data_IF_916212075565
#
_entry.id   IF_916212075565
#
_cell.length_a   1.000
_cell.length_b   1.000
_cell.length_c   1.000
_cell.angle_alpha   90.00
_cell.angle_beta   90.00
_cell.angle_gamma   90.00
#
_symmetry.space_group_name_H-M   'P 1'
#
loop_
_entity.id
_entity.type
_entity.pdbx_description
1 polymer ?
#
# COMPACT_ATOMS: atom_id res chain seq x y z
N UNK A 1 13.11 36.32 -22.41
CA UNK A 1 13.56 35.09 -22.99
C UNK A 1 12.31 34.02 -22.31
N UNK A 2 12.07 33.00 -22.89
CA UNK A 2 11.43 31.89 -22.12
C UNK A 2 12.38 30.93 -21.49
N UNK A 3 11.49 30.84 -20.21
CA UNK A 3 12.62 30.29 -18.83
C UNK A 3 12.66 28.82 -19.38
N UNK A 4 14.04 28.56 -19.66
CA UNK A 4 14.17 26.92 -20.45
C UNK A 4 13.69 26.19 -18.69
N UNK A 5 12.92 24.98 -18.72
CA UNK A 5 12.96 24.12 -17.54
C UNK A 5 13.58 23.09 -17.94
N UNK A 6 14.00 22.25 -17.08
CA UNK A 6 15.14 21.09 -17.03
C UNK A 6 14.53 19.76 -17.84
N UNK A 7 12.73 19.80 -17.50
CA UNK A 7 11.77 18.83 -18.15
C UNK A 7 11.57 19.65 -18.98
N UNK A 8 10.92 18.88 -20.22
CA UNK A 8 10.75 18.48 -21.45
C UNK A 8 8.85 19.17 -21.14
N UNK A 9 8.66 19.20 -20.34
CA UNK A 9 7.10 19.54 -20.18
C UNK A 9 6.48 20.18 -18.92
N UNK A 10 6.25 21.05 -19.04
CA UNK A 10 5.94 21.98 -17.55
C UNK A 10 4.34 21.30 -16.77
N UNK A 11 3.98 21.66 -15.83
CA UNK A 11 2.97 21.25 -15.38
C UNK A 11 1.50 22.23 -15.75
N UNK A 12 1.63 23.32 -15.89
CA UNK A 12 1.08 24.27 -16.34
C UNK A 12 0.62 23.48 -18.16
N UNK A 13 1.76 23.03 -19.24
CA UNK A 13 1.24 22.18 -20.36
C UNK A 13 0.31 21.04 -19.96
N UNK A 14 1.03 20.00 -19.22
CA UNK A 14 0.07 19.12 -18.90
C UNK A 14 0.88 18.35 -17.77
N UNK A 15 0.15 18.11 -16.89
CA UNK A 15 0.35 18.10 -15.14
C UNK A 15 0.54 16.30 -15.11
N UNK A 16 -0.54 15.65 -16.04
CA UNK A 16 0.13 14.29 -15.94
C UNK A 16 1.09 13.80 -17.08
N UNK A 17 1.60 14.65 -17.82
CA UNK A 17 2.69 14.33 -19.07
C UNK A 17 4.21 14.82 -17.95
N UNK A 18 4.03 15.75 -17.35
CA UNK A 18 4.92 16.09 -16.38
C UNK A 18 5.23 15.50 -14.80
N UNK A 19 3.90 14.91 -14.25
CA UNK A 19 4.31 13.77 -13.11
C UNK A 19 5.09 12.41 -14.24
N UNK A 20 4.70 11.72 -15.34
CA UNK A 20 5.68 11.29 -15.85
C UNK A 20 6.75 11.11 -16.26
N UNK A 21 7.03 12.23 -16.63
CA UNK A 21 8.60 12.92 -16.42
C UNK A 21 9.29 13.01 -15.42
N UNK A 22 9.41 13.30 -14.36
CA UNK A 22 9.29 13.80 -12.98
C UNK A 22 10.15 12.01 -12.86
N UNK A 23 9.32 10.86 -13.03
CA UNK A 23 9.38 9.65 -12.44
C UNK A 23 10.35 8.67 -13.05
N UNK A 24 10.73 9.00 -14.58
CA UNK A 24 11.34 8.62 -15.43
C UNK A 24 12.73 9.54 -15.39
N UNK A 25 13.00 10.68 -15.31
CA UNK A 25 14.30 11.74 -15.43
C UNK A 25 15.01 11.64 -13.69
N UNK A 26 14.01 11.44 -13.37
CA UNK A 26 14.72 10.69 -11.59
C UNK A 26 14.93 9.41 -11.16
N UNK A 27 14.65 8.77 -12.30
CA UNK A 27 14.98 7.44 -11.87
C UNK A 27 13.98 6.56 -11.02
N UNK A 28 13.03 7.04 -10.87
CA UNK A 28 11.94 6.60 -9.99
C UNK A 28 11.48 5.14 -10.13
N UNK A 29 10.86 4.84 -11.18
CA UNK A 29 10.44 3.72 -11.49
C UNK A 29 10.41 3.54 -13.34
N UNK A 30 9.92 2.68 -13.69
CA UNK A 30 9.89 2.19 -15.00
C UNK A 30 8.50 1.34 -15.27
N UNK A 31 7.85 1.53 -16.22
CA UNK A 31 7.29 0.63 -17.14
C UNK A 31 7.99 -1.25 -17.31
N UNK A 32 7.25 -2.24 -16.53
CA UNK A 32 7.84 -3.90 -16.77
C UNK A 32 7.71 -4.48 -17.68
N UNK A 33 7.90 -5.46 -18.14
CA UNK A 33 6.55 -6.61 -19.56
C UNK A 33 5.64 -6.45 -19.23
N UNK A 34 4.84 -6.38 -17.53
CA UNK A 34 3.49 -7.00 -17.71
C UNK A 34 2.49 -5.79 -17.16
N UNK A 35 2.10 -5.38 -18.41
CA UNK A 35 1.03 -3.88 -17.83
C UNK A 35 0.54 -4.16 -16.65
N UNK A 36 0.79 -2.48 -16.29
CA UNK A 36 0.38 -1.75 -14.84
C UNK A 36 1.11 -2.76 -12.89
N UNK A 37 2.26 -3.48 -13.74
CA UNK A 37 3.29 -3.61 -12.55
C UNK A 37 4.28 -2.79 -13.14
N UNK A 38 5.43 -2.13 -12.44
CA UNK A 38 6.46 -1.19 -12.40
C UNK A 38 7.36 -2.21 -12.09
N UNK A 39 8.46 -1.58 -12.61
CA UNK A 39 10.00 -1.74 -11.58
C UNK A 39 10.14 -0.23 -11.39
N UNK A 40 10.27 -0.45 -9.83
CA UNK A 40 10.86 0.07 -8.72
C UNK A 40 11.98 0.29 -8.75
N UNK A 41 13.09 1.48 -9.49
CA UNK A 41 14.17 1.89 -9.41
C UNK A 41 14.79 2.26 -8.19
N UNK A 42 16.25 1.84 -7.59
CA UNK A 42 16.94 2.20 -6.78
C UNK A 42 16.77 3.74 -5.45
N UNK A 43 16.54 4.40 -6.37
CA UNK A 43 15.99 5.93 -5.66
C UNK A 43 14.32 5.69 -5.48
N UNK A 44 13.37 5.40 -5.96
CA UNK A 44 12.22 5.51 -6.00
C UNK A 44 11.93 4.22 -4.55
N UNK A 45 12.99 3.17 -4.74
CA UNK A 45 12.51 1.98 -3.52
C UNK A 45 13.13 3.01 -2.09
N UNK A 46 14.42 3.35 -2.35
CA UNK A 46 14.63 4.12 -1.19
C UNK A 46 14.30 4.79 -0.55
N UNK A 47 13.28 5.98 -1.27
CA UNK A 47 12.31 7.01 -0.42
C UNK A 47 11.13 5.96 -0.37
N UNK A 48 10.33 4.98 -0.77
CA UNK A 48 9.71 3.97 0.09
C UNK A 48 10.52 3.74 1.09
N UNK A 49 11.31 3.14 1.34
CA UNK A 49 12.17 2.12 2.36
C UNK A 49 12.05 3.64 3.48
N UNK A 50 12.41 4.80 3.21
CA UNK A 50 12.01 5.78 4.47
C UNK A 50 11.31 6.36 4.71
N UNK A 51 9.85 5.78 3.95
CA UNK A 51 8.39 6.09 4.38
C UNK A 51 8.51 4.78 5.22
N UNK A 52 8.63 3.78 4.86
CA UNK A 52 8.39 2.35 5.57
C UNK A 52 9.02 2.59 6.87
N UNK A 53 10.39 3.05 7.26
CA UNK A 53 11.22 3.31 8.43
C UNK A 53 10.17 4.17 9.35
N UNK A 54 9.77 5.48 8.98
CA UNK A 54 8.83 6.17 9.65
C UNK A 54 7.56 5.31 10.11
N UNK A 55 7.00 5.15 9.04
CA UNK A 55 5.50 4.42 9.31
C UNK A 55 6.06 3.33 10.08
N UNK A 56 6.50 2.51 10.19
CA UNK A 56 6.93 1.13 10.83
C UNK A 56 7.47 1.48 12.90
N UNK A 57 8.07 2.87 12.48
CA UNK A 57 8.57 2.78 14.12
C UNK A 57 7.25 3.20 14.66
N UNK A 58 6.10 4.23 14.10
CA UNK A 58 5.52 4.48 14.68
C UNK A 58 4.01 3.70 14.92
N UNK A 59 3.69 2.79 13.92
CA UNK A 59 3.09 1.30 14.00
C UNK A 59 4.08 0.57 15.48
N UNK A 60 4.83 0.35 15.68
CA UNK A 60 5.53 -0.29 16.97
C UNK A 60 5.44 0.14 18.18
N UNK A 61 5.57 1.61 18.09
CA UNK A 61 5.11 2.94 18.88
C UNK A 61 4.17 2.20 19.58
N UNK A 62 3.00 2.36 19.11
CA UNK A 62 1.44 2.06 19.26
C UNK A 62 1.38 0.65 19.49
N UNK A 63 2.15 -0.16 19.67
CA UNK A 63 2.11 -1.38 19.70
C UNK A 63 1.65 -2.79 18.90
N UNK A 64 1.83 -2.48 17.66
CA UNK A 64 1.65 -3.20 16.42
C UNK A 64 2.81 -4.19 16.40
N UNK A 65 2.41 -5.21 16.03
CA UNK A 65 3.68 -6.44 15.36
C UNK A 65 3.71 -6.53 13.90
N UNK A 66 4.49 -6.33 13.37
CA UNK A 66 4.91 -7.33 12.21
C UNK A 66 4.67 -8.58 12.20
N UNK A 67 3.69 -8.75 11.07
CA UNK A 67 4.07 -10.29 10.59
C UNK A 67 4.07 -10.80 9.07
N UNK A 68 3.61 -11.75 8.57
CA UNK A 68 3.51 -11.85 6.93
C UNK A 68 2.50 -13.10 6.79
N UNK A 69 1.64 -12.73 5.99
CA UNK A 69 0.71 -13.65 5.55
C UNK A 69 0.75 -14.39 4.32
N UNK A 70 0.71 -15.50 3.99
CA UNK A 70 1.05 -15.88 2.11
C UNK A 70 0.22 -14.99 0.92
N UNK A 71 1.04 -14.89 0.06
CA UNK A 71 0.60 -14.35 -1.55
C UNK A 71 -0.98 -15.31 -1.88
N UNK A 72 -1.06 -16.01 -1.74
CA UNK A 72 -1.92 -16.89 -2.36
C UNK A 72 -3.18 -17.22 -1.40
N UNK A 73 -4.17 -17.07 -2.00
CA UNK A 73 -5.60 -17.47 -0.98
C UNK A 73 -6.74 -18.61 -1.95
N UNK A 74 -6.60 -19.51 -1.54
CA UNK A 74 -7.45 -20.25 -1.75
C UNK A 74 -8.42 -19.71 -2.43
N UNK A 75 -9.71 -20.03 -3.49
CA UNK A 75 -10.43 -19.99 -4.11
C UNK A 75 -12.22 -19.96 -2.73
N UNK A 76 -11.83 -20.73 -2.20
CA UNK A 76 -13.03 -21.36 -1.71
C UNK A 76 -12.95 -19.85 -0.14
N UNK A 77 -11.60 -19.24 0.11
CA UNK A 77 -12.12 -18.52 0.88
C UNK A 77 -12.55 -17.33 0.30
N UNK A 78 -12.29 -16.63 -0.50
CA UNK A 78 -12.63 -15.51 -1.02
C UNK A 78 -14.54 -15.81 -1.05
N UNK A 79 -14.97 -16.97 -1.60
CA UNK A 79 -16.43 -17.31 -2.04
C UNK A 79 -16.67 -17.50 0.01
N UNK A 80 -16.75 -18.05 0.84
CA UNK A 80 -17.18 -17.25 1.67
C UNK A 80 -17.64 -16.27 2.06
N UNK A 81 -17.02 -15.25 1.97
CA UNK A 81 -16.75 -13.62 1.97
C UNK A 81 -17.65 -13.17 0.67
N UNK A 82 -18.50 -13.92 -0.09
CA UNK A 82 -19.06 -13.43 -0.84
C UNK A 82 -19.62 -12.15 -1.68
N UNK A 83 -20.05 -10.99 0.11
CA UNK A 83 -20.62 -10.04 0.18
C UNK A 83 -19.46 -9.06 0.42
N UNK A 84 -18.18 -9.60 0.53
CA UNK A 84 -16.79 -8.59 0.87
C UNK A 84 -16.11 -8.19 -0.50
N UNK A 85 -16.18 -9.64 -1.44
CA UNK A 85 -15.81 -10.22 -2.72
C UNK A 85 -16.02 -8.91 -3.67
N UNK A 86 -17.65 -8.93 -3.94
CA UNK A 86 -18.40 -8.01 -5.23
C UNK A 86 -17.46 -7.43 -5.44
N UNK A 87 -16.58 -6.09 -4.51
CA UNK A 87 -16.02 -5.34 -4.94
C UNK A 87 -14.55 -5.28 -5.60
N UNK A 88 -14.30 -6.99 -5.64
CA UNK A 88 -12.67 -7.33 -6.04
C UNK A 88 -12.60 -8.32 -6.87
N UNK A 89 -13.83 -8.79 -6.67
CA UNK A 89 -14.10 -10.26 -8.02
C UNK A 89 -13.83 -9.91 -9.37
N UNK A 90 -13.95 -8.95 -9.94
CA UNK A 90 -13.50 -8.89 -11.23
C UNK A 90 -12.20 -8.58 -12.07
N UNK A 91 -11.69 -7.83 -10.96
CA UNK A 91 -9.90 -7.78 -10.92
C UNK A 91 -9.00 -8.24 -10.68
N UNK A 92 -9.37 -9.94 -10.30
CA UNK A 92 -8.09 -10.57 -9.61
C UNK A 92 -7.17 -11.58 -10.40
N UNK A 93 -5.74 -11.56 -10.43
CA UNK A 93 -4.92 -12.35 -10.57
C UNK A 93 -5.59 -13.82 -10.27
N UNK A 94 -5.25 -15.15 -11.22
CA UNK A 94 -6.12 -16.17 -10.35
C UNK A 94 -4.62 -17.14 -10.99
N UNK A 95 -4.26 -18.23 -10.23
CA UNK A 95 -3.28 -19.00 -10.14
C UNK A 95 -4.32 -20.70 -10.63
N UNK A 96 -3.80 -20.84 -11.73
CA UNK A 96 -4.83 -22.35 -12.07
C UNK A 96 -4.10 -23.35 -12.44
N UNK A 97 -2.54 -23.39 -12.49
CA UNK A 97 -1.35 -24.39 -12.80
C UNK A 97 0.17 -24.14 -12.14
N UNK A 98 0.42 -24.97 -11.60
CA UNK A 98 1.75 -25.40 -10.89
C UNK A 98 3.20 -25.89 -11.93
N UNK A 99 2.58 -26.11 -13.04
CA UNK A 99 3.73 -26.39 -14.11
C UNK A 99 3.78 -25.66 -15.64
N UNK A 100 4.67 -25.90 -15.98
CA UNK A 100 4.96 -25.43 -17.63
C UNK A 100 5.02 -26.74 -18.29
N UNK A 101 4.77 -27.02 -19.26
CA UNK A 101 5.22 -28.08 -20.44
C UNK A 101 5.53 -27.17 -21.57
N UNK A 102 6.50 -28.46 -22.65
CA UNK A 102 6.15 -27.84 -23.96
C UNK A 102 5.72 -28.80 -24.51
N UNK A 103 4.22 -27.69 -25.37
CA UNK A 103 3.52 -28.37 -26.19
C UNK A 103 3.34 -27.54 -27.81
N UNK A 104 3.74 -28.27 -28.82
CA UNK A 104 3.67 -28.04 -29.78
C UNK A 104 4.53 -27.02 -30.33
N UNK A 105 6.26 -26.84 -29.20
CA UNK A 105 6.88 -26.00 -29.74
C UNK A 105 6.57 -24.77 -28.71
N UNK A 106 5.73 -25.03 -28.16
CA UNK A 106 5.28 -23.91 -27.05
C UNK A 106 5.01 -23.95 -25.86
N UNK A 107 5.78 -23.10 -24.87
CA UNK A 107 5.98 -23.23 -23.55
C UNK A 107 4.11 -22.90 -22.64
N UNK A 108 3.31 -23.72 -22.74
CA UNK A 108 1.93 -23.60 -22.04
C UNK A 108 1.92 -24.06 -21.12
N UNK A 109 0.66 -23.66 -20.07
CA UNK A 109 0.30 -24.45 -18.72
C UNK A 109 0.25 -25.95 -18.75
N UNK A 110 0.91 -26.23 -17.80
CA UNK A 110 0.58 -28.40 -18.23
C UNK A 110 -0.81 -28.64 -17.92
N UNK A 111 -1.55 -28.89 -19.05
CA UNK A 111 -3.23 -29.85 -18.50
C UNK A 111 -3.26 -30.90 -17.17
N UNK A 112 -2.24 -31.55 -16.93
CA UNK A 112 -1.65 -32.64 -16.01
C UNK A 112 -1.37 -31.97 -14.78
N UNK A 113 -1.39 -30.73 -14.44
CA UNK A 113 -0.48 -29.81 -13.94
C UNK A 113 -2.14 -28.51 -13.17
N UNK A 114 -2.60 -28.60 -13.64
CA UNK A 114 -4.03 -27.99 -12.73
C UNK A 114 -4.04 -28.28 -11.60
N UNK A 115 -4.10 -26.99 -10.74
CA UNK A 115 -4.47 -27.15 -9.28
C UNK A 115 -5.88 -27.63 -9.02
N UNK A 116 -6.15 -28.76 -8.11
CA UNK A 116 -7.30 -29.14 -7.78
C UNK A 116 -8.40 -27.93 -7.05
N UNK A 117 -8.06 -27.21 -6.12
CA UNK A 117 -8.58 -25.57 -6.19
C UNK A 117 -7.90 -24.44 -6.90
N UNK A 118 -8.42 -23.09 -7.56
CA UNK A 118 -7.68 -22.12 -8.21
C UNK A 118 -7.33 -21.40 -6.54
N UNK A 119 -6.03 -20.51 -6.67
CA UNK A 119 -5.45 -19.70 -5.82
C UNK A 119 -5.82 -18.22 -6.44
N UNK A 120 -5.91 -17.41 -5.53
CA UNK A 120 -6.32 -16.07 -5.67
C UNK A 120 -4.55 -15.19 -5.25
N UNK A 121 -4.06 -14.14 -6.58
CA UNK A 121 -2.93 -13.83 -6.12
C UNK A 121 -3.94 -12.35 -4.94
N UNK A 122 -3.46 -12.14 -3.82
CA UNK A 122 -4.69 -11.31 -2.64
C UNK A 122 -4.25 -10.42 -3.04
N UNK A 123 -5.33 -9.42 -3.06
CA UNK A 123 -5.66 -8.04 -3.61
C UNK A 123 -6.10 -7.35 -1.97
N UNK A 124 -6.30 -7.94 -1.04
CA UNK A 124 -5.51 -7.44 -0.14
C UNK A 124 -6.09 -9.09 0.97
N UNK A 125 -5.52 -8.80 2.26
CA UNK A 125 -5.53 -9.70 3.28
C UNK A 125 -6.45 -10.12 4.65
N UNK A 126 -7.37 -9.06 4.40
CA UNK A 126 -8.54 -9.81 5.12
C UNK A 126 -9.15 -11.20 5.47
N UNK A 127 -9.12 -11.96 4.20
CA UNK A 127 -9.52 -13.31 4.37
C UNK A 127 -8.86 -14.18 4.93
N UNK A 128 -7.48 -14.21 4.44
CA UNK A 128 -6.53 -15.12 4.72
C UNK A 128 -6.12 -14.52 6.32
N UNK A 129 -6.00 -13.65 7.07
CA UNK A 129 -6.01 -12.90 8.56
C UNK A 129 -7.14 -13.66 9.03
N UNK A 130 -7.95 -12.99 8.87
CA UNK A 130 -9.31 -13.54 9.53
C UNK A 130 -9.66 -15.15 9.78
N UNK A 131 -8.97 -16.08 8.64
CA UNK A 131 -8.50 -17.15 9.15
C UNK A 131 -7.75 -17.65 10.01
N UNK A 132 -6.89 -16.75 10.09
CA UNK A 132 -5.89 -16.83 11.42
C UNK A 132 -6.31 -16.29 12.59
N UNK A 133 -6.72 -15.23 12.34
CA UNK A 133 -7.56 -14.67 13.87
C UNK A 133 -8.40 -15.70 14.57
N UNK A 134 -9.60 -16.02 13.66
CA UNK A 134 -10.58 -17.48 14.14
C UNK A 134 -9.58 -18.30 14.82
N UNK A 135 -8.39 -18.51 14.43
CA UNK A 135 -7.74 -19.72 15.72
C UNK A 135 -6.82 -19.13 16.75
N UNK A 136 -6.11 -18.00 16.25
CA UNK A 136 -5.50 -17.57 17.52
C UNK A 136 -6.46 -16.55 19.06
N UNK A 137 -7.88 -16.25 17.94
CA UNK A 137 -8.40 -15.35 18.95
C UNK A 137 -9.76 -16.78 19.88
N UNK A 138 -9.39 -16.70 21.45
CA UNK A 138 -10.36 -17.77 21.79
C UNK A 138 -10.41 -17.02 23.24
N UNK A 139 -9.80 -16.22 23.94
CA UNK A 139 -10.06 -15.54 24.79
C UNK A 139 -10.30 -14.06 24.94
N UNK A 140 -10.80 -13.19 25.80
CA UNK A 140 -10.42 -11.60 25.82
C UNK A 140 -8.75 -11.65 26.27
N UNK A 141 -8.20 -12.58 26.84
CA UNK A 141 -6.78 -12.23 26.82
C UNK A 141 -5.96 -12.21 25.84
N UNK A 142 -6.53 -12.68 24.25
CA UNK A 142 -5.73 -12.37 23.57
C UNK A 142 -6.41 -11.15 22.41
N UNK A 143 -6.81 -10.34 23.09
CA UNK A 143 -6.96 -9.40 22.67
C UNK A 143 -6.54 -8.07 23.56
N UNK A 144 -6.38 -6.63 22.82
CA UNK A 144 -6.35 -6.23 21.47
C UNK A 144 -5.00 -7.10 20.75
N UNK A 145 -5.54 -7.95 19.46
CA UNK A 145 -4.78 -8.68 18.60
C UNK A 145 -3.98 -7.17 17.50
N UNK A 146 -2.88 -6.73 17.72
CA UNK A 146 -2.78 -5.77 16.55
C UNK A 146 -1.29 -6.10 15.59
N UNK A 147 -1.86 -6.19 15.01
CA UNK A 147 -0.82 -6.52 13.67
C UNK A 147 -0.31 -5.92 12.32
N UNK A 148 0.39 -5.75 11.52
CA UNK A 148 0.77 -4.98 10.72
C UNK A 148 1.64 -5.93 9.38
N UNK A 149 1.41 -5.85 8.45
CA UNK A 149 2.07 -6.39 7.36
C UNK A 149 2.82 -5.49 6.19
N UNK A 150 3.82 -5.63 6.27
CA UNK A 150 4.25 -4.88 4.82
C UNK A 150 4.95 -5.81 3.79
N UNK A 151 3.58 -5.65 2.34
CA UNK A 151 3.57 -6.55 0.90
C UNK A 151 3.29 -5.88 0.42
N UNK A 152 3.02 -7.23 -1.15
CA UNK A 152 2.83 -6.50 -2.45
C UNK A 152 1.03 -7.11 -2.03
N UNK A 153 0.38 -6.59 -3.37
CA UNK A 153 -1.02 -6.63 -3.49
C UNK A 153 -1.15 -7.12 -5.16
N UNK A 154 -2.07 -7.59 -5.69
CA UNK A 154 -2.31 -7.43 -7.13
C UNK A 154 -4.09 -7.34 -7.35
N UNK A 155 -4.26 -6.02 -7.21
CA UNK A 155 -5.55 -5.29 -8.24
C UNK A 155 -5.03 -5.18 -9.81
N UNK A 156 -6.07 -5.98 -10.76
CA UNK A 156 -5.40 -6.09 -12.09
C UNK A 156 -6.41 -4.36 -12.08
N UNK A 157 -5.17 -3.17 -13.20
CA UNK A 157 -5.79 -2.03 -13.72
C UNK A 157 -5.63 -1.63 -14.88
N UNK A 158 -6.62 -1.25 -15.54
CA UNK A 158 -7.07 -1.04 -16.94
C UNK A 158 -6.17 0.06 -17.42
N UNK A 159 -6.28 0.85 -16.66
CA UNK A 159 -5.46 2.56 -17.02
C UNK A 159 -4.07 2.93 -15.76
N UNK A 160 -3.04 2.00 -15.88
CA UNK A 160 -2.04 2.09 -15.05
C UNK A 160 -1.60 3.54 -14.92
N UNK A 161 -1.06 4.05 -14.05
CA UNK A 161 -0.03 5.25 -13.87
C UNK A 161 1.05 4.79 -12.49
N UNK A 162 2.21 4.68 -12.75
CA UNK A 162 3.50 4.61 -11.92
C UNK A 162 3.33 5.02 -10.87
N UNK A 163 3.53 4.22 -9.62
CA UNK A 163 3.18 4.76 -8.31
C UNK A 163 1.03 4.85 -7.83
N UNK A 164 0.70 5.65 -8.32
CA UNK A 164 -0.58 6.20 -8.52
C UNK A 164 -1.42 4.98 -8.53
N UNK A 165 -1.42 4.67 -9.67
CA UNK A 165 -2.63 3.22 -10.02
C UNK A 165 -1.59 1.92 -11.01
N UNK A 166 -1.15 1.08 -10.36
CA UNK A 166 -0.87 -0.05 -10.70
C UNK A 166 -1.28 -0.88 -10.34
N UNK A 167 -1.21 -2.16 -11.12
CA UNK A 167 -1.84 -3.77 -10.59
C UNK A 167 -1.19 -4.56 -9.61
N UNK A 168 0.30 -4.39 -9.53
CA UNK A 168 0.57 -4.34 -8.22
C UNK A 168 1.68 -3.63 -7.94
N UNK A 169 1.56 -3.48 -6.62
CA UNK A 169 1.99 -2.67 -5.46
C UNK A 169 2.59 -2.84 -3.72
N UNK A 170 3.64 -2.46 -4.19
CA UNK A 170 3.86 -2.24 -2.37
C UNK A 170 3.52 -1.74 -1.44
N UNK A 171 2.51 -2.14 -0.47
CA UNK A 171 1.91 -1.39 0.53
C UNK A 171 1.86 -1.60 2.09
N UNK A 172 1.37 -1.38 3.09
CA UNK A 172 1.73 -1.80 4.19
C UNK A 172 -0.19 -1.88 4.31
N UNK A 173 -0.45 -3.12 5.28
CA UNK A 173 -1.63 -3.06 5.66
C UNK A 173 -1.68 -3.94 7.14
N UNK A 174 -2.25 -2.99 7.96
CA UNK A 174 -2.84 -3.48 9.39
C UNK A 174 -4.02 -3.76 9.53
N UNK A 175 -4.26 -5.18 10.35
CA UNK A 175 -5.53 -5.72 11.21
C UNK A 175 -5.33 -5.67 12.00
N UNK A 176 -6.28 -5.60 13.02
CA UNK A 176 -6.53 -5.92 14.05
C UNK A 176 -7.81 -6.03 15.08
N UNK A 177 -7.86 -7.11 15.88
CA UNK A 177 -9.02 -7.08 16.74
C UNK A 177 -9.29 -6.94 18.07
N UNK A 178 -10.31 -6.73 18.48
CA UNK A 178 -10.22 -5.81 19.50
C UNK A 178 -12.02 -6.19 20.58
N UNK A 179 -11.72 -6.58 21.78
CA UNK A 179 -13.16 -7.03 22.61
C UNK A 179 -14.51 -6.23 22.50
N UNK A 180 -14.30 -4.90 22.38
CA UNK A 180 -14.99 -3.96 22.13
C UNK A 180 -15.27 -3.00 20.80
N UNK A 181 -16.41 -2.42 20.52
CA UNK A 181 -16.60 -1.49 19.58
C UNK A 181 -15.68 -0.53 19.58
N UNK A 182 -15.94 0.33 21.21
CA UNK A 182 -14.88 1.47 21.20
C UNK A 182 -13.74 1.77 21.06
N UNK A 183 -13.27 0.09 21.85
CA UNK A 183 -11.76 -0.05 21.70
C UNK A 183 -11.02 0.08 20.17
N UNK A 184 -12.03 -0.83 18.65
CA UNK A 184 -11.86 -0.79 17.44
C UNK A 184 -12.22 0.31 16.86
N UNK A 185 -13.01 1.33 17.39
CA UNK A 185 -13.26 2.65 16.37
C UNK A 185 -11.72 3.48 16.88
N UNK A 186 -11.42 3.85 18.46
CA UNK A 186 -10.01 4.49 18.85
C UNK A 186 -9.08 3.60 17.93
N UNK A 187 -9.05 2.65 17.85
CA UNK A 187 -7.67 1.94 16.90
C UNK A 187 -7.66 2.56 15.49
N UNK A 188 -8.58 2.70 14.97
CA UNK A 188 -8.94 3.06 13.30
C UNK A 188 -8.71 4.69 13.53
N UNK A 189 -9.24 5.46 14.19
CA UNK A 189 -8.39 6.78 13.97
C UNK A 189 -7.50 7.23 14.56
N UNK A 190 -6.70 6.46 15.65
CA UNK A 190 -4.92 6.14 15.72
C UNK A 190 -4.34 6.09 14.60
N UNK A 191 -4.80 5.31 13.71
CA UNK A 191 -3.94 4.59 12.93
C UNK A 191 -4.52 6.13 11.58
N UNK A 192 -5.51 6.56 11.20
CA UNK A 192 -5.51 7.39 10.73
C UNK A 192 -4.68 8.73 11.13
N UNK A 193 -4.57 9.12 12.38
CA UNK A 193 -3.92 10.21 13.19
C UNK A 193 -2.27 9.68 12.33
N UNK A 194 -1.91 8.90 12.47
CA UNK A 194 -0.41 8.29 12.47
C UNK A 194 0.05 8.31 10.69
N UNK A 195 -0.78 8.42 10.49
CA UNK A 195 -1.12 8.49 8.40
C UNK A 195 -1.34 10.10 8.14
N UNK A 196 -2.18 10.99 9.24
CA UNK A 196 -2.20 12.05 8.85
C UNK A 196 -0.93 12.84 9.60
N UNK A 197 0.20 12.04 10.18
CA UNK A 197 0.89 13.55 11.54
C UNK A 197 2.41 12.76 10.29
N UNK A 198 2.36 11.58 9.82
CA UNK A 198 3.37 11.45 8.75
C UNK A 198 3.37 12.18 7.53
N UNK A 199 2.30 12.45 6.65
CA UNK A 199 2.20 13.22 5.73
C UNK A 199 2.51 14.37 5.85
N UNK A 200 1.88 14.92 7.01
CA UNK A 200 2.20 16.29 7.31
C UNK A 200 3.51 16.65 7.99
N UNK A 201 3.80 15.81 9.04
CA UNK A 201 5.44 16.10 9.61
C UNK A 201 6.53 15.65 9.04
N UNK A 202 6.80 14.66 8.04
CA UNK A 202 7.73 13.83 7.76
C UNK A 202 7.67 14.32 5.84
N UNK A 203 6.80 13.75 5.59
CA UNK A 203 6.63 14.13 3.68
C UNK A 203 6.39 15.54 3.49
N UNK A 204 5.83 16.37 4.46
CA UNK A 204 5.73 18.07 3.99
C UNK A 204 4.57 18.23 3.03
N UNK A 205 3.24 16.90 3.48
CA UNK A 205 1.89 16.67 2.10
C UNK A 205 0.95 17.10 3.36
N UNK A 206 -0.18 18.34 3.23
CA UNK A 206 -0.71 18.83 3.85
C UNK A 206 -1.85 17.72 3.49
N UNK A 207 -2.70 17.38 4.38
CA UNK A 207 -3.60 16.41 3.98
C UNK A 207 -5.24 16.60 4.93
N UNK A 208 -6.58 16.22 4.33
CA UNK A 208 -7.66 16.22 4.73
C UNK A 208 -7.90 15.42 5.69
N UNK A 209 -8.48 14.88 7.11
CA UNK A 209 -8.92 13.80 7.55
C UNK A 209 -10.50 13.87 6.97
N UNK A 210 -11.31 12.74 6.89
CA UNK A 210 -12.78 12.35 6.64
C UNK A 210 -12.58 11.25 6.78
N UNK A 211 -14.46 10.80 7.60
CA UNK A 211 -15.36 9.77 6.65
C UNK A 211 -15.42 10.01 5.75
N UNK A 212 -15.87 8.44 5.28
CA UNK A 212 -16.47 8.76 3.59
C UNK A 212 -17.71 8.58 3.74
N UNK A 213 -18.39 9.03 2.64
CA UNK A 213 -20.08 8.57 2.74
C UNK A 213 -19.99 6.97 2.19
N UNK A 214 -21.09 6.40 2.86
CA UNK A 214 -21.44 4.69 2.88
C UNK A 214 -21.18 4.49 1.43
N UNK A 215 -21.66 5.39 -0.20
CA UNK A 215 -21.17 4.11 -1.08
C UNK A 215 -20.00 4.22 -1.61
N UNK A 216 -18.88 5.01 -0.91
CA UNK A 216 -17.23 4.75 -1.24
C UNK A 216 -16.72 4.38 0.16
N UNK A 217 -17.36 3.87 0.93
CA UNK A 217 -17.04 2.63 1.73
C UNK A 217 -16.29 1.83 1.44
N UNK A 218 -15.25 0.86 2.21
CA UNK A 218 -14.56 -0.29 2.14
C UNK A 218 -15.74 -0.92 2.14
N UNK A 219 -15.67 -1.76 1.56
CA UNK A 219 -17.39 -3.26 0.92
C UNK A 219 -16.79 -4.22 2.90
N UNK A 220 -17.93 -3.56 3.29
CA UNK A 220 -18.38 -4.83 4.46
C UNK A 220 -17.83 -3.58 5.70
N UNK A 221 -17.02 -2.41 5.49
CA UNK A 221 -16.96 -1.76 6.49
C UNK A 221 -17.91 -0.92 7.50
N UNK A 222 -18.50 -0.72 8.83
CA UNK A 222 -19.38 0.13 9.12
C UNK A 222 -19.02 1.66 9.07
N UNK A 223 -17.52 1.93 9.29
CA UNK A 223 -16.88 3.06 8.55
C UNK A 223 -15.86 2.89 7.70
N UNK A 224 -15.35 4.15 6.56
CA UNK A 224 -13.91 4.37 6.23
C UNK A 224 -13.66 5.68 6.51
N UNK A 225 -12.26 5.78 6.77
CA UNK A 225 -11.44 7.41 7.31
C UNK A 225 -10.53 7.17 5.99
N UNK A 226 -10.51 8.58 5.54
CA UNK A 226 -9.32 8.70 4.46
C UNK A 226 -8.46 10.05 5.15
N UNK A 227 -7.22 10.07 4.66
CA UNK A 227 -6.39 10.91 4.75
C UNK A 227 -6.60 11.62 3.13
N UNK A 228 -6.59 13.05 2.61
CA UNK A 228 -6.74 13.02 0.91
C UNK A 228 -5.84 14.34 1.29
N UNK A 229 -4.64 14.50 -0.02
CA UNK A 229 -4.21 15.92 -0.11
C UNK A 229 -4.11 16.22 -1.10
N UNK A 230 -4.55 17.73 -1.54
CA UNK A 230 -4.60 18.44 -2.47
C UNK A 230 -3.68 18.47 -3.56
N UNK A 231 -3.67 18.03 -4.85
CA UNK A 231 -2.49 17.58 -5.47
C UNK A 231 -2.25 19.16 -6.42
N UNK A 232 -1.29 19.54 -7.17
CA UNK A 232 -1.28 20.90 -7.50
C UNK A 232 -1.58 21.47 -9.04
N UNK A 233 -2.32 20.13 -9.36
CA UNK A 233 -3.43 20.15 -10.22
C UNK A 233 -4.74 20.48 -9.62
N UNK A 234 -5.09 20.73 -8.64
CA UNK A 234 -6.41 21.07 -7.79
C UNK A 234 -7.06 19.73 -7.42
N UNK A 235 -6.79 18.30 -7.66
CA UNK A 235 -7.39 17.30 -7.03
C UNK A 235 -6.96 16.48 -6.06
N UNK A 236 -7.80 16.12 -5.38
CA UNK A 236 -7.72 14.94 -4.18
C UNK A 236 -7.01 14.25 -4.51
N UNK A 237 -5.99 13.18 -3.59
CA UNK A 237 -5.16 12.04 -4.00
C UNK A 237 -5.48 11.68 -2.51
N UNK A 238 -6.27 10.12 -2.56
CA UNK A 238 -6.31 9.67 -1.54
C UNK A 238 -5.12 8.77 -0.65
N UNK A 239 -4.66 9.39 -0.12
CA UNK A 239 -3.09 8.69 0.63
C UNK A 239 -2.65 7.87 1.59
N UNK A 240 -4.41 7.42 2.40
CA UNK A 240 -4.26 6.20 2.88
C UNK A 240 -5.76 6.01 3.63
N UNK A 241 -5.81 5.01 4.24
CA UNK A 241 -7.21 4.39 4.66
C UNK A 241 -7.44 4.01 5.63
N UNK A 242 -8.27 4.14 6.66
CA UNK A 242 -8.71 2.87 8.17
C UNK A 242 -9.79 3.05 8.16
N UNK A 243 -10.34 1.73 8.13
CA UNK A 243 -11.76 1.13 8.31
C UNK A 243 -11.98 0.38 9.82
N UNK A 244 -13.05 0.64 9.97
CA UNK A 244 -13.90 0.05 10.99
C UNK A 244 -14.34 -0.73 10.59
N UNK A 245 -14.39 -1.91 10.68
CA UNK A 245 -15.14 -3.25 10.37
C UNK A 245 -16.15 -3.91 11.03
N UNK A 246 -16.51 -3.27 12.17
CA UNK A 246 -16.93 -3.88 12.94
C UNK A 246 -17.37 -5.16 13.09
N UNK A 247 -18.04 -6.72 13.38
CA UNK A 247 -18.43 -7.56 13.34
C UNK A 247 -18.88 -7.88 12.59
N UNK A 248 -18.92 -7.90 10.91
CA UNK A 248 -19.02 -7.79 9.58
C UNK A 248 -17.95 -9.12 9.50
N UNK A 249 -17.19 -8.74 9.54
CA UNK A 249 -15.52 -9.93 9.35
C UNK A 249 -15.39 -10.86 9.77
N UNK A 250 -16.33 -10.85 11.70
CA UNK A 250 -15.90 -11.22 12.28
C UNK A 250 -16.64 -12.94 12.48
N UNK A 251 -18.02 -12.33 11.96
CA UNK A 251 -19.36 -13.23 11.81
C UNK A 251 -18.81 -14.10 10.73
N UNK A 252 -18.84 -13.70 9.63
CA UNK A 252 -18.18 -14.30 8.26
C UNK A 252 -17.19 -15.32 8.59
N UNK A 253 -16.59 -14.85 9.29
CA UNK A 253 -15.15 -15.96 9.50
C UNK A 253 -15.10 -16.90 10.72
N UNK A 254 -16.49 -16.20 11.86
CA UNK A 254 -16.25 -16.98 12.80
C UNK A 254 -15.48 -16.59 13.98
N UNK A 255 -14.94 -15.41 13.97
CA UNK A 255 -13.97 -15.14 15.29
C UNK A 255 -14.08 -14.63 16.14
N UNK A 256 -14.52 -15.60 17.29
CA UNK A 256 -15.17 -15.28 18.40
C UNK A 256 -14.26 -15.69 19.73
N UNK A 257 -14.29 -14.77 20.77
CA UNK A 257 -13.93 -15.25 22.07
C UNK A 257 -14.45 -15.24 23.12
N UNK A 258 -13.65 -16.46 23.96
CA UNK A 258 -14.93 -15.80 25.37
C UNK A 258 -14.49 -14.20 26.02
N UNK A 259 -15.78 -14.07 26.75
CA UNK A 259 -15.61 -13.12 27.21
C UNK A 259 -15.09 -12.65 29.00
N UNK A 260 -14.80 -12.08 29.64
CA UNK A 260 -14.59 -12.26 31.04
C UNK A 260 -15.73 -12.80 31.84
N UNK A 261 -17.14 -12.92 31.19
CA UNK A 261 -18.17 -13.64 32.24
C UNK A 261 -18.39 -14.75 31.84
N UNK A 262 -17.41 -15.31 30.85
CA UNK A 262 -17.80 -16.67 30.34
C UNK A 262 -18.34 -16.47 28.92
N UNK A 263 -19.06 -15.69 29.01
CA UNK A 263 -20.13 -15.71 27.31
C UNK A 263 -19.26 -15.62 25.85
N UNK A 264 -19.26 -16.14 24.54
CA UNK A 264 -19.15 -16.14 23.54
C UNK A 264 -19.86 -14.73 22.97
N UNK A 265 -18.59 -13.96 22.55
CA UNK A 265 -18.69 -12.92 21.95
C UNK A 265 -18.30 -12.74 20.31
N UNK A 266 -18.40 -11.84 19.45
CA UNK A 266 -17.96 -11.56 18.04
C UNK A 266 -16.63 -10.34 18.51
N UNK A 267 -16.00 -10.56 17.96
CA UNK A 267 -14.49 -9.89 17.60
C UNK A 267 -14.68 -8.32 16.61
N UNK A 268 -14.55 -7.28 17.57
CA UNK A 268 -14.71 -6.28 16.41
C UNK A 268 -13.52 -6.10 15.86
N UNK A 269 -13.49 -5.45 14.67
CA UNK A 269 -12.04 -5.61 13.93
C UNK A 269 -12.02 -4.41 13.19
N UNK A 270 -11.15 -4.49 13.10
CA UNK A 270 -10.26 -2.53 11.95
C UNK A 270 -9.49 -3.55 10.98
N UNK A 271 -9.37 -2.96 9.47
CA UNK A 271 -7.73 -2.26 8.69
C UNK A 271 -8.05 -1.39 8.32
N UNK A 272 -6.59 -0.91 7.99
CA UNK A 272 -5.66 0.23 7.47
C UNK A 272 -4.85 0.33 6.70
N UNK A 273 -3.73 1.36 5.67
CA UNK A 273 -3.20 0.89 4.75
C UNK A 273 -2.77 1.94 4.12
N UNK A 274 -1.49 1.78 3.67
CA UNK A 274 -1.11 3.12 3.05
C UNK A 274 0.18 2.47 1.92
N UNK A 275 0.16 3.03 0.71
CA UNK A 275 1.12 2.38 -0.28
C UNK A 275 2.13 3.29 -0.97
N UNK A 276 2.55 2.51 -1.79
CA UNK A 276 3.62 3.22 -2.53
C UNK A 276 3.14 4.43 -3.20
N UNK A 277 1.89 4.79 -3.52
CA UNK A 277 0.77 6.16 -4.02
C UNK A 277 1.39 7.18 -2.57
N UNK A 278 2.28 6.79 -2.04
CA UNK A 278 2.70 7.54 -1.45
C UNK A 278 4.12 8.58 -1.96
N UNK A 279 4.96 7.64 -2.65
CA UNK A 279 5.90 8.44 -3.31
C UNK A 279 5.15 9.70 -4.85
N UNK A 280 4.16 8.81 -4.82
CA UNK A 280 3.39 9.35 -6.08
C UNK A 280 3.14 11.13 -5.92
N UNK A 281 2.40 10.77 -4.33
CA UNK A 281 1.94 11.97 -3.64
C UNK A 281 2.82 12.93 -3.23
N UNK A 282 4.07 12.63 -3.17
CA UNK A 282 5.11 13.98 -3.23
C UNK A 282 5.96 14.00 -3.89
N UNK A 283 5.93 13.18 -4.89
CA UNK A 283 6.15 14.05 -6.26
C UNK A 283 5.39 14.74 -6.72
N UNK A 284 3.93 14.77 -6.54
CA UNK A 284 3.02 15.77 -7.19
C UNK A 284 3.28 17.09 -6.09
N UNK A 285 3.64 16.25 -4.92
CA UNK A 285 3.37 17.50 -4.14
C UNK A 285 4.46 18.41 -4.15
N UNK A 286 5.80 18.19 -4.31
CA UNK A 286 7.22 18.71 -4.20
C UNK A 286 7.38 19.15 -5.51
N UNK A 287 7.53 18.34 -6.81
CA UNK A 287 8.07 18.61 -7.81
C UNK A 287 7.51 20.02 -8.66
N UNK A 288 8.64 20.80 -9.33
CA UNK A 288 8.40 21.27 -10.24
C UNK A 288 8.79 21.14 -11.64
N UNK A 289 8.71 22.16 -12.45
CA UNK A 289 9.18 21.95 -14.27
C UNK A 289 10.72 21.76 -14.22
N UNK A 290 11.53 21.78 -13.10
CA UNK A 290 13.32 21.49 -13.09
C UNK A 290 13.46 19.95 -12.60
N UNK A 291 12.38 19.54 -11.84
CA UNK A 291 12.54 17.82 -11.44
C UNK A 291 12.05 17.79 -9.72
N UNK A 292 12.64 16.98 -9.68
CA UNK A 292 11.94 16.77 -8.01
C UNK A 292 12.94 16.76 -7.02
N UNK A 293 11.85 17.23 -6.09
CA UNK A 293 12.06 18.00 -4.70
C UNK A 293 12.00 17.30 -3.86
N UNK A 294 12.48 16.56 -2.69
CA UNK A 294 11.99 15.59 -1.77
C UNK A 294 12.42 16.55 -0.19
N UNK A 295 11.30 16.35 0.69
CA UNK A 295 11.58 16.52 2.07
C UNK A 295 12.73 15.70 2.41
N UNK A 296 14.05 16.36 3.21
CA UNK A 296 15.38 15.74 3.31
C UNK A 296 14.80 14.38 4.06
N UNK A 297 14.51 14.22 5.04
CA UNK A 297 14.09 12.86 5.90
C UNK A 297 13.56 11.54 5.09
N UNK A 298 12.97 11.94 3.72
CA UNK A 298 13.02 10.95 3.16
C UNK A 298 13.93 10.87 1.71
N UNK A 299 14.63 11.75 1.78
CA UNK A 299 16.05 11.67 0.83
C UNK A 299 16.85 10.78 0.69
N UNK A 300 17.16 9.90 0.23
CA UNK A 300 17.65 8.24 -0.03
C UNK A 300 19.70 8.87 0.18
N UNK A 301 19.59 9.97 -0.10
CA UNK A 301 20.93 10.60 0.20
C UNK A 301 20.94 12.05 0.59
N UNK A 302 21.00 12.06 1.57
CA UNK A 302 21.21 13.53 2.70
C UNK A 302 22.13 14.43 2.10
N UNK A 303 23.26 13.62 1.46
CA UNK A 303 24.33 14.58 1.01
C UNK A 303 25.24 14.03 -0.35
N UNK A 304 25.11 15.23 -1.31
CA UNK A 304 25.90 14.68 -2.30
C UNK A 304 27.34 15.90 -2.85
N UNK A 305 28.28 15.54 -2.57
CA UNK A 305 30.03 16.52 -2.75
C UNK A 305 30.21 15.73 -4.30
N UNK A 306 30.11 16.64 -4.84
CA UNK A 306 30.92 17.10 -6.46
C UNK A 306 31.82 18.05 -6.72
N UNK A 307 32.89 16.96 -7.20
CA UNK A 307 33.72 17.55 -6.78
C UNK A 307 34.10 17.87 -8.34
N UNK A 308 35.11 19.31 -8.24
CA UNK A 308 35.41 20.26 -9.37
C UNK A 308 36.96 19.81 -9.73
N UNK A 309 36.84 19.06 -11.01
CA UNK A 309 38.17 18.77 -11.47
C UNK A 309 38.59 19.32 -12.29
N UNK A 310 39.74 20.14 -12.23
CA UNK A 310 40.33 20.88 -13.31
C UNK A 310 41.53 20.62 -14.44
N UNK A 311 41.70 18.74 -14.07
CA UNK A 311 42.45 18.31 -15.28
C UNK A 311 44.01 18.68 -14.30
N UNK A 312 44.39 18.81 -13.25
CA UNK A 312 45.47 19.05 -12.79
C UNK A 312 46.33 17.35 -11.80
N UNK A 313 47.68 16.98 -11.59
CA UNK A 313 47.86 15.78 -11.07
C UNK A 313 47.29 15.54 -9.68
N UNK A 314 47.10 16.62 -8.87
CA UNK A 314 46.27 16.36 -7.38
C UNK A 314 44.84 16.06 -7.54
N UNK A 315 44.23 16.61 -8.56
CA UNK A 315 42.96 16.03 -8.77
C UNK A 315 42.64 13.97 -8.55
N UNK A 316 43.66 13.48 -9.03
CA UNK A 316 43.24 12.35 -8.48
C UNK A 316 42.99 11.86 -7.17
N UNK A 317 43.73 12.34 -6.31
CA UNK A 317 43.66 12.47 -4.49
C UNK A 317 42.27 12.93 -3.84
N UNK A 318 41.69 13.86 -5.30
CA UNK A 318 40.33 14.21 -4.54
C UNK A 318 38.66 13.22 -4.67
N UNK A 319 39.29 11.82 -6.04
CA UNK A 319 38.10 11.14 -6.07
C UNK A 319 38.28 10.25 -5.05
N UNK A 320 39.45 9.34 -4.51
CA UNK A 320 39.65 8.81 -3.56
C UNK A 320 39.03 9.06 -2.09
#
# INVERSE_FOLDING_TARGET
MATQHALSVTRAESFAAWYQAIVGEADLAEESGVRGCMIIRPWGYGIWQRMQELLDKRFRESGHENCYFPLFIPLSFIAREAEHVEGFAKEMAVVTHHRLKMIDGELQPDPEAKLEEPLVVRPTSETVIGAAFQRWIRSHRDLPLLLNQWANVVRWEMRPRLFLRTSEFLWQEGHTAHASQQEAVEETLRMLEIYRSVAEDSLAMPVITGEKPPHERFPGAESTYSIEAMMQDGKALQAGTAHYLGTNFSRAQNIRFQTEQGDLAYAHTTSWGVSTRLVGGVVMTHGDDDGLRLPPIIAPRQMVLVPILRDKPEDGSVIE
#
